data_IF_196197020855
#
_entry.id   IF_196197020855
#
_cell.length_a   1.000
_cell.length_b   1.000
_cell.length_c   1.000
_cell.angle_alpha   90.00
_cell.angle_beta   90.00
_cell.angle_gamma   90.00
#
_symmetry.space_group_name_H-M   'P 1'
#
loop_
_entity.id
_entity.type
_entity.pdbx_description
1 polymer ?
#
# COMPACT_ATOMS: atom_id res chain seq x y z
N UNK A 1 7.59 -23.52 8.04
CA UNK A 1 6.15 -23.03 8.53
C UNK A 1 6.73 -21.82 8.99
N UNK A 2 6.03 -20.65 8.04
CA UNK A 2 6.18 -19.04 8.24
C UNK A 2 5.15 -19.07 9.44
N UNK A 3 5.54 -18.79 10.51
CA UNK A 3 4.57 -18.51 11.58
C UNK A 3 4.13 -16.66 11.10
N UNK A 4 2.53 -16.89 11.32
CA UNK A 4 1.38 -15.88 11.02
C UNK A 4 1.52 -15.53 12.45
N UNK A 5 1.78 -14.73 13.43
CA UNK A 5 1.46 -14.08 14.43
C UNK A 5 1.22 -12.54 14.22
N UNK A 6 -0.09 -12.43 14.17
CA UNK A 6 -1.00 -11.38 15.06
C UNK A 6 -2.25 -11.52 14.80
N UNK A 7 -3.35 -11.35 16.21
CA UNK A 7 -4.10 -12.11 17.06
C UNK A 7 -5.24 -12.03 15.94
N UNK A 8 -6.37 -12.92 17.04
CA UNK A 8 -8.13 -12.59 16.33
C UNK A 8 -8.62 -11.27 15.90
N UNK A 9 -8.20 -10.68 15.35
CA UNK A 9 -8.57 -9.09 14.57
C UNK A 9 -7.78 -8.83 13.24
N UNK A 10 -8.43 -7.76 12.22
CA UNK A 10 -7.99 -7.36 11.37
C UNK A 10 -6.74 -6.95 11.37
N UNK A 11 -5.65 -7.42 10.44
CA UNK A 11 -4.57 -7.05 10.06
C UNK A 11 -4.36 -5.70 9.75
N UNK A 12 -3.58 -4.70 10.31
CA UNK A 12 -3.29 -3.46 9.76
C UNK A 12 -2.75 -2.99 8.49
N UNK A 13 -3.06 -2.69 7.33
CA UNK A 13 -2.04 -2.51 6.07
C UNK A 13 -2.07 -0.88 5.95
N UNK A 14 -1.05 -0.69 5.60
CA UNK A 14 -0.68 0.29 5.03
C UNK A 14 -0.13 0.49 3.47
N UNK A 15 -1.12 0.87 2.26
CA UNK A 15 -1.04 0.94 1.08
C UNK A 15 0.01 1.96 0.56
N UNK A 16 0.83 1.81 -0.25
CA UNK A 16 1.92 3.33 -0.92
C UNK A 16 1.72 3.08 -2.30
N UNK A 17 1.28 4.09 -2.61
CA UNK A 17 0.88 4.24 -4.17
C UNK A 17 -0.73 3.76 -4.96
N UNK A 18 -1.42 4.80 -4.74
CA UNK A 18 -2.95 4.48 -5.58
C UNK A 18 -3.47 5.01 -6.47
N UNK A 19 -2.18 4.32 -8.04
CA UNK A 19 -2.98 3.87 -9.26
C UNK A 19 -3.57 2.64 -9.39
N UNK A 20 -3.39 2.65 -10.31
CA UNK A 20 -4.45 1.11 -10.34
C UNK A 20 -3.65 -0.19 -10.16
N UNK A 21 -2.71 -0.70 -9.79
CA UNK A 21 -2.29 -1.58 -8.63
C UNK A 21 -2.42 -1.61 -7.65
N UNK A 22 -2.79 -0.09 -6.87
CA UNK A 22 -2.60 0.11 -5.61
C UNK A 22 -4.01 0.10 -5.42
N UNK A 23 -4.89 0.33 -6.13
CA UNK A 23 -6.35 0.74 -5.87
C UNK A 23 -6.89 -0.85 -5.86
N UNK A 24 -6.75 -1.49 -6.70
CA UNK A 24 -6.97 -2.84 -6.89
C UNK A 24 -6.49 -3.80 -5.94
N UNK A 25 -5.42 -3.27 -5.11
CA UNK A 25 -4.62 -4.42 -4.22
C UNK A 25 -5.22 -3.93 -2.25
N UNK A 26 -5.73 -2.31 -3.00
CA UNK A 26 -6.97 -1.89 -1.81
C UNK A 26 -8.09 -2.91 -1.60
N UNK A 27 -8.77 -2.70 -2.82
CA UNK A 27 -10.15 -3.49 -2.83
C UNK A 27 -9.82 -4.63 -2.66
N UNK A 28 -9.13 -5.34 -3.16
CA UNK A 28 -9.30 -6.77 -2.85
C UNK A 28 -9.04 -6.82 -1.20
N UNK A 29 -8.49 -6.11 -0.60
CA UNK A 29 -7.71 -6.59 0.64
C UNK A 29 -8.92 -6.11 1.88
N UNK A 30 -9.69 -4.79 1.13
CA UNK A 30 -11.15 -4.74 1.98
C UNK A 30 -12.31 -5.64 1.57
N UNK A 31 -12.26 -6.37 0.53
CA UNK A 31 -13.44 -7.31 0.30
C UNK A 31 -12.67 -8.54 1.00
N UNK A 32 -11.81 -9.04 1.25
CA UNK A 32 -11.30 -9.94 1.76
C UNK A 32 -11.77 -10.35 3.22
N UNK A 33 -12.17 -8.72 3.56
CA UNK A 33 -12.34 -8.27 5.40
C UNK A 33 -11.82 -8.67 6.05
N UNK A 34 -10.78 -9.49 5.76
CA UNK A 34 -9.40 -9.41 6.91
C UNK A 34 -8.64 -8.41 7.40
N UNK A 35 -8.31 -7.03 6.66
CA UNK A 35 -7.35 -6.23 6.70
C UNK A 35 -8.31 -4.90 6.98
N UNK A 36 -7.59 -4.09 7.80
CA UNK A 36 -7.72 -2.63 7.84
C UNK A 36 -7.15 -1.85 6.45
N UNK A 37 -7.66 -1.33 6.05
CA UNK A 37 -7.07 -0.86 4.82
C UNK A 37 -6.75 0.68 4.80
N UNK A 38 -5.27 1.52 5.08
CA UNK A 38 -4.90 2.82 4.97
C UNK A 38 -4.08 3.11 3.71
N UNK A 39 -5.25 3.68 2.43
CA UNK A 39 -4.06 3.80 1.57
C UNK A 39 -3.70 5.71 1.03
N UNK A 40 -2.18 5.36 1.13
CA UNK A 40 -1.40 6.59 1.15
C UNK A 40 -1.53 7.37 -0.99
N UNK A 41 -2.35 8.37 -0.66
CA UNK A 41 -2.30 8.93 -2.03
C UNK A 41 -1.62 10.30 -2.37
N UNK A 42 -1.27 10.64 -3.13
CA UNK A 42 -0.35 12.19 -3.78
C UNK A 42 -0.88 12.63 -4.58
N UNK A 43 -1.59 12.43 -6.04
CA UNK A 43 -1.94 13.39 -6.69
C UNK A 43 -3.53 13.31 -7.05
N UNK A 44 -3.86 12.00 -6.20
CA UNK A 44 -5.41 11.92 -6.13
C UNK A 44 -6.08 11.93 -5.05
N UNK A 45 -5.38 12.21 -3.91
CA UNK A 45 -5.63 12.27 -2.30
C UNK A 45 -7.10 13.23 -2.15
N UNK A 46 -6.80 14.46 -3.03
CA UNK A 46 -8.38 15.10 -2.61
C UNK A 46 -9.72 14.70 -3.25
N UNK A 47 -9.70 13.67 -4.65
CA UNK A 47 -10.78 13.47 -5.58
C UNK A 47 -11.20 12.14 -4.16
N UNK A 48 -10.55 11.45 -4.50
CA UNK A 48 -10.65 9.96 -3.53
C UNK A 48 -11.06 10.34 -2.50
N UNK A 49 -10.82 11.31 -1.40
CA UNK A 49 -10.86 11.73 -0.11
C UNK A 49 -12.32 12.43 -0.62
N UNK A 50 -12.88 13.36 -1.92
CA UNK A 50 -13.85 13.65 -1.79
C UNK A 50 -14.95 12.89 -2.23
N UNK A 51 -14.74 11.92 -3.54
CA UNK A 51 -15.66 11.23 -4.18
C UNK A 51 -15.60 9.99 -4.27
N UNK A 52 -14.20 9.11 -3.88
CA UNK A 52 -14.16 7.97 -4.39
C UNK A 52 -13.04 7.55 -5.57
N UNK A 53 -13.14 6.56 -5.58
CA UNK A 53 -12.58 5.77 -6.50
C UNK A 53 -13.72 5.29 -7.39
N UNK A 54 -13.83 5.93 -8.88
CA UNK A 54 -14.72 5.37 -10.07
C UNK A 54 -13.85 3.83 -10.40
N UNK A 55 -14.32 2.58 -10.03
CA UNK A 55 -13.46 1.42 -10.69
C UNK A 55 -14.44 0.66 -11.41
N UNK A 56 -14.04 0.40 -13.27
CA UNK A 56 -14.93 -0.46 -14.08
C UNK A 56 -13.84 -1.76 -14.37
N UNK A 57 -13.63 -2.57 -13.39
CA UNK A 57 -13.25 -3.85 -13.56
C UNK A 57 -13.72 -5.14 -13.94
N UNK A 58 -13.12 -6.09 -14.60
CA UNK A 58 -13.65 -7.44 -14.76
C UNK A 58 -14.50 -8.07 -13.77
N UNK A 59 -13.29 -8.32 -12.85
CA UNK A 59 -13.54 -9.41 -12.33
C UNK A 59 -14.10 -8.58 -10.78
N UNK A 60 -14.46 -7.16 -10.71
CA UNK A 60 -15.14 -6.17 -9.21
C UNK A 60 -16.81 -5.99 -9.87
N UNK A 61 -17.03 -5.31 -11.28
CA UNK A 61 -17.60 -5.08 -12.22
C UNK A 61 -17.45 -3.59 -12.16
N UNK A 62 -18.66 -2.91 -11.79
CA UNK A 62 -18.62 -1.33 -11.82
C UNK A 62 -18.45 -0.68 -10.59
N UNK A 63 -17.49 -0.12 -9.75
CA UNK A 63 -18.03 0.44 -8.49
C UNK A 63 -17.42 2.00 -8.56
N UNK A 64 -18.62 2.68 -7.66
CA UNK A 64 -18.96 4.50 -8.13
C UNK A 64 -18.81 4.58 -6.15
N UNK A 65 -17.67 5.81 -6.39
CA UNK A 65 -17.25 6.40 -4.59
C UNK A 65 -16.86 5.21 -3.87
N UNK A 66 -16.18 4.06 -4.24
CA UNK A 66 -15.50 3.58 -3.32
C UNK A 66 -14.74 3.86 -2.83
N UNK A 67 -14.09 3.48 -1.90
CA UNK A 67 -12.74 3.96 -0.56
C UNK A 67 -12.33 2.79 0.20
N UNK A 68 -11.16 2.39 0.53
CA UNK A 68 -11.01 2.50 1.66
C UNK A 68 -10.92 2.23 3.10
N UNK A 69 -10.54 1.72 4.08
CA UNK A 69 -11.23 2.08 5.65
C UNK A 69 -10.72 3.36 5.46
N UNK A 70 -9.41 4.23 5.13
CA UNK A 70 -8.57 5.63 5.07
C UNK A 70 -7.81 5.74 4.03
N UNK A 71 -8.15 7.15 3.85
CA UNK A 71 -7.13 7.51 2.92
C UNK A 71 -5.98 9.14 3.47
N UNK A 72 -5.15 8.89 3.02
CA UNK A 72 -4.13 9.96 4.08
C UNK A 72 -3.43 10.33 2.49
N UNK A 73 -2.61 11.78 3.05
CA UNK A 73 -2.36 12.76 2.18
C UNK A 73 -0.67 12.31 2.08
N UNK A 74 -0.06 11.51 2.97
CA UNK A 74 1.30 11.10 3.07
C UNK A 74 1.54 10.10 4.36
N UNK A 75 3.19 9.44 4.64
CA UNK A 75 2.75 8.90 5.36
C UNK A 75 2.62 8.83 6.45
N UNK A 76 2.54 8.56 7.55
CA UNK A 76 2.09 8.57 8.82
C UNK A 76 3.51 8.19 9.37
N UNK A 77 3.67 8.89 10.40
CA UNK A 77 4.69 8.50 11.33
C UNK A 77 4.74 8.05 12.78
N UNK A 78 4.97 6.81 12.32
CA UNK A 78 4.28 5.86 14.00
C UNK A 78 5.16 6.53 15.54
N UNK A 79 5.88 7.21 15.42
CA UNK A 79 6.98 7.34 16.35
C UNK A 79 6.06 8.69 16.98
N UNK A 80 5.85 9.56 16.17
CA UNK A 80 4.46 10.83 16.55
C UNK A 80 3.90 10.49 16.48
N UNK A 81 2.82 9.73 17.11
CA UNK A 81 1.45 9.38 17.66
C UNK A 81 0.50 9.00 16.74
N UNK A 82 1.28 8.17 15.82
CA UNK A 82 0.20 7.70 14.65
C UNK A 82 -0.85 6.48 15.73
N UNK A 83 -2.22 6.13 15.43
CA UNK A 83 -3.12 5.40 16.54
C UNK A 83 -2.45 3.90 16.62
N UNK A 84 -1.67 3.83 15.43
CA UNK A 84 -1.75 2.19 15.65
C UNK A 84 -0.41 1.88 14.34
N UNK A 85 0.21 0.42 14.60
CA UNK A 85 1.50 0.34 14.12
C UNK A 85 0.85 -0.29 13.06
N UNK A 86 1.51 -0.66 12.01
CA UNK A 86 0.85 -1.49 10.49
C UNK A 86 1.94 -2.49 10.59
N UNK A 87 0.63 -3.77 10.83
CA UNK A 87 1.82 -5.21 10.00
C UNK A 87 2.04 -4.88 8.74
N UNK A 88 1.48 -4.84 8.03
CA UNK A 88 2.07 -4.79 6.47
C UNK A 88 2.12 -3.30 6.09
N UNK A 89 3.48 -3.28 5.27
CA UNK A 89 3.61 -2.03 4.10
C UNK A 89 3.41 -2.51 2.84
N UNK A 90 2.89 -2.22 1.81
CA UNK A 90 2.32 -2.70 0.29
C UNK A 90 3.03 -1.73 -0.25
N UNK A 91 4.23 -1.69 -0.93
CA UNK A 91 4.46 -0.65 -2.00
C UNK A 91 3.87 -0.99 -3.10
N UNK A 92 3.48 -0.25 -4.05
CA UNK A 92 3.00 -0.54 -5.20
C UNK A 92 2.98 0.82 -6.01
N UNK A 93 4.03 1.73 -5.84
CA UNK A 93 4.67 2.91 -6.25
C UNK A 93 5.74 2.21 -8.05
N UNK A 94 5.69 3.12 -8.89
CA UNK A 94 6.68 2.72 -9.59
C UNK A 94 7.76 2.94 -9.04
N UNK A 95 9.09 1.64 -9.28
CA UNK A 95 10.46 1.66 -8.80
C UNK A 95 11.13 2.69 -10.25
N UNK A 96 11.61 3.60 -9.51
CA UNK A 96 12.21 4.70 -10.44
C UNK A 96 13.64 4.79 -9.77
N UNK A 97 14.49 4.89 -10.14
CA UNK A 97 16.09 4.45 -9.44
C UNK A 97 16.32 5.89 -9.03
N UNK A 98 15.86 7.36 -9.90
CA UNK A 98 16.06 8.38 -9.62
C UNK A 98 15.19 9.20 -8.45
N UNK A 99 14.14 8.36 -8.41
CA UNK A 99 13.17 9.12 -7.51
C UNK A 99 13.41 9.39 -6.13
N UNK A 100 13.38 11.00 -5.79
CA UNK A 100 13.95 10.83 -4.20
C UNK A 100 12.59 11.49 -3.66
N UNK A 101 12.05 10.93 -2.45
CA UNK A 101 12.91 10.15 -1.59
C UNK A 101 12.40 8.52 -2.14
N UNK A 102 13.43 7.21 -2.25
CA UNK A 102 13.45 5.96 -2.53
C UNK A 102 11.82 5.59 -1.79
N UNK A 103 11.16 4.34 -2.40
CA UNK A 103 10.62 3.66 -1.85
C UNK A 103 10.90 3.69 0.03
N UNK A 104 11.98 2.84 0.36
CA UNK A 104 12.65 2.82 1.11
C UNK A 104 12.26 3.89 2.46
N UNK A 105 13.16 4.98 1.56
CA UNK A 105 12.99 6.19 2.70
C UNK A 105 11.99 6.58 2.82
N UNK A 106 11.15 6.67 2.12
CA UNK A 106 9.50 7.28 1.95
C UNK A 106 8.44 6.36 2.79
N UNK A 107 8.39 5.01 3.00
CA UNK A 107 7.95 4.27 4.65
C UNK A 107 8.84 4.21 5.33
N UNK A 108 9.58 4.66 5.75
CA UNK A 108 10.73 4.52 7.07
C UNK A 108 10.38 5.34 8.36
N UNK A 109 9.15 6.24 8.02
CA UNK A 109 8.20 6.50 9.36
C UNK A 109 7.47 5.53 9.69
N UNK A 110 7.16 4.98 8.93
CA UNK A 110 5.87 3.80 8.65
C UNK A 110 6.47 2.63 9.36
N UNK A 111 7.66 2.76 9.46
CA UNK A 111 7.83 0.83 9.84
C UNK A 111 7.81 0.75 11.30
N UNK A 112 7.52 -0.41 12.10
CA UNK A 112 7.84 -0.27 13.29
C UNK A 112 8.66 -1.68 13.31
N UNK A 113 10.20 -1.40 13.55
CA UNK A 113 11.26 -2.56 14.27
C UNK A 113 10.96 -3.73 14.47
N UNK A 114 11.17 -5.44 13.86
CA UNK A 114 10.71 -6.13 14.11
C UNK A 114 9.22 -6.49 13.98
N UNK A 115 8.57 -5.89 13.41
CA UNK A 115 7.00 -6.20 13.90
C UNK A 115 6.63 -5.83 12.29
N UNK A 116 6.29 -4.97 11.44
CA UNK A 116 6.02 -4.26 10.04
C UNK A 116 6.85 -5.31 9.07
N UNK A 117 5.88 -6.15 8.16
CA UNK A 117 6.37 -6.87 7.28
C UNK A 117 6.23 -5.67 6.09
N UNK A 118 7.04 -5.45 4.90
CA UNK A 118 7.51 -4.40 3.91
C UNK A 118 7.08 -5.61 3.19
N UNK A 119 6.14 -5.38 2.08
CA UNK A 119 5.51 -5.58 0.92
C UNK A 119 5.99 -5.55 -0.32
N UNK A 120 6.93 -5.84 -1.24
CA UNK A 120 6.78 -5.05 -2.65
C UNK A 120 6.31 -5.15 -3.37
N UNK A 121 5.67 -4.83 -4.16
CA UNK A 121 4.33 -5.17 -5.07
C UNK A 121 4.96 -4.57 -6.63
N UNK A 122 6.19 -4.36 -6.85
CA UNK A 122 6.88 -3.62 -7.77
C UNK A 122 7.30 -4.32 -8.72
N UNK A 123 8.13 -4.29 -10.22
CA UNK A 123 8.65 -4.49 -11.37
C UNK A 123 9.80 -4.03 -11.09
N UNK A 124 11.22 -4.39 -10.85
CA UNK A 124 12.09 -4.69 -11.01
C UNK A 124 13.08 -5.76 -10.61
N UNK A 125 14.35 -5.20 -10.74
CA UNK A 125 15.42 -6.12 -9.78
C UNK A 125 16.40 -5.25 -8.85
N UNK A 126 16.19 -6.47 -7.79
CA UNK A 126 16.85 -5.98 -6.73
C UNK A 126 16.48 -4.57 -5.93
N UNK A 127 15.47 -4.65 -5.80
CA UNK A 127 14.22 -3.42 -5.62
C UNK A 127 13.96 -3.75 -3.78
N UNK A 128 15.14 -5.07 -3.12
CA UNK A 128 14.29 -5.38 -1.88
C UNK A 128 16.06 -4.79 -1.13
N UNK A 129 17.10 -4.54 -1.90
CA UNK A 129 18.47 -4.00 -1.28
C UNK A 129 18.41 -2.74 -0.31
N UNK A 130 18.01 -1.73 -0.94
CA UNK A 130 17.36 -0.39 0.09
C UNK A 130 16.78 -0.68 1.22
N UNK A 131 15.76 -1.65 1.48
CA UNK A 131 14.71 -2.23 2.28
C UNK A 131 15.39 -2.94 3.60
N UNK A 132 16.64 -3.66 3.04
CA UNK A 132 17.26 -4.65 3.71
C UNK A 132 18.32 -3.81 4.69
N UNK A 133 18.78 -2.45 3.95
CA UNK A 133 19.88 -1.55 4.80
C UNK A 133 19.06 -0.56 5.74
N UNK A 134 17.82 -0.30 5.21
CA UNK A 134 16.80 0.49 6.26
C UNK A 134 16.22 0.05 7.35
N UNK A 135 16.08 -1.08 6.97
CA UNK A 135 14.94 -1.72 8.05
C UNK A 135 15.35 -3.03 7.87
N UNK A 136 16.51 -3.83 8.62
CA UNK A 136 17.47 -4.60 8.68
C UNK A 136 16.80 -5.90 9.47
N UNK A 137 16.13 -5.34 10.70
CA UNK A 137 15.10 -6.68 11.55
C UNK A 137 13.66 -6.63 11.32
N UNK A 138 13.38 -6.44 9.81
CA UNK A 138 11.83 -6.59 8.92
C UNK A 138 12.29 -7.00 8.08
N UNK A 139 10.91 -8.10 7.97
CA UNK A 139 10.89 -9.19 6.95
C UNK A 139 10.57 -8.15 5.31
N UNK A 140 11.30 -8.30 4.54
CA UNK A 140 10.67 -7.79 3.32
C UNK A 140 10.34 -8.99 2.74
N UNK A 141 9.01 -8.93 1.59
CA UNK A 141 8.55 -9.80 0.98
C UNK A 141 8.49 -9.18 -0.52
N UNK A 142 8.98 -9.40 -1.36
CA UNK A 142 8.88 -9.26 -3.10
C UNK A 142 8.34 -10.44 -3.81
N UNK A 143 7.39 -9.26 -4.44
CA UNK A 143 6.11 -10.58 -5.36
C UNK A 143 6.15 -9.74 -6.54
N UNK A 144 5.78 -10.39 -7.83
CA UNK A 144 5.41 -9.95 -9.05
C UNK A 144 3.60 -9.87 -9.10
N UNK A 145 3.48 -9.16 -9.26
CA UNK A 145 2.17 -8.35 -9.77
C UNK A 145 1.97 -8.73 -10.96
N UNK A 146 0.78 -10.27 -11.43
CA UNK A 146 0.45 -10.65 -12.56
C UNK A 146 -1.45 -8.97 -12.39
N UNK A 147 -1.13 -7.99 -13.22
CA UNK A 147 -2.30 -7.59 -12.79
C UNK A 147 -2.45 -6.50 -13.99
N UNK A 148 -3.42 -6.64 -14.81
CA UNK A 148 -3.62 -5.66 -16.08
C UNK A 148 -4.32 -4.34 -15.01
N UNK A 149 -4.08 -3.29 -14.10
CA UNK A 149 -4.73 -2.21 -14.25
C UNK A 149 -4.10 -0.45 -14.87
N UNK A 150 -5.08 0.32 -14.65
CA UNK A 150 -4.75 1.55 -14.77
C UNK A 150 -5.01 2.38 -14.43
N UNK A 151 -4.89 3.55 -14.00
CA UNK A 151 -5.39 5.08 -13.44
C UNK A 151 -5.62 6.06 -14.91
N UNK A 152 -6.99 5.74 -15.77
CA UNK A 152 -7.22 7.06 -17.09
C UNK A 152 -6.97 8.20 -16.81
N UNK A 153 -7.65 8.69 -15.16
CA UNK A 153 -7.95 9.90 -15.05
C UNK A 153 -7.85 10.04 -13.15
N UNK A 154 -7.49 11.39 -12.92
CA UNK A 154 -7.34 11.12 -11.47
C UNK A 154 -8.75 10.23 -10.71
N UNK A 155 -8.70 9.07 -10.19
CA UNK A 155 -9.71 7.97 -9.04
C UNK A 155 -10.64 7.52 -10.53
N UNK A 156 -10.02 7.10 -11.80
CA UNK A 156 -10.60 6.25 -12.45
C UNK A 156 -9.87 5.38 -12.92
N UNK A 157 -10.07 3.84 -12.03
CA UNK A 157 -9.34 3.12 -12.08
C UNK A 157 -10.15 1.65 -13.37
N UNK A 158 -9.46 1.31 -14.26
CA UNK A 158 -9.93 0.32 -15.19
C UNK A 158 -8.59 -0.62 -15.32
#
# INVERSE_FOLDING_TARGET
>A
MIPVPHGQGKANILIIGGGGIGAITALNLTIGGTATVTLVLRSNYDIVQKRGYRIDSVDHGRLEGWRPHHVLPSVPNVSAGAPQAFDYIVCTTKTIQEAKPSTAELIRPAVTPGRTTIVLVQNGLNIEAPHFELSPDNVVLSGISWMGSCEREKGVVV
#
